data_IF_755329456282
#
_entry.id   IF_755329456282
#
_cell.length_a   1.000
_cell.length_b   1.000
_cell.length_c   1.000
_cell.angle_alpha   90.00
_cell.angle_beta   90.00
_cell.angle_gamma   90.00
#
_symmetry.space_group_name_H-M   'P 1'
#
loop_
_entity.id
_entity.type
_entity.pdbx_description
1 polymer ?
#
# COMPACT_ATOMS: atom_id res chain seq x y z
N UNK A 1 5.78 -0.25 -9.59
CA UNK A 1 5.51 -0.73 -8.09
C UNK A 1 6.19 -1.37 -7.42
N UNK A 2 7.15 -1.30 -6.74
CA UNK A 2 8.35 -2.10 -5.59
C UNK A 2 7.59 -3.24 -4.63
N UNK A 3 8.04 -4.07 -4.97
CA UNK A 3 7.47 -5.44 -3.96
C UNK A 3 7.31 -4.60 -2.12
N UNK A 4 8.82 -4.05 -2.05
CA UNK A 4 8.63 -2.86 -1.10
C UNK A 4 7.58 -2.02 -0.50
N UNK A 5 7.62 -1.52 -1.44
CA UNK A 5 6.20 -0.54 -1.64
C UNK A 5 5.14 -1.18 -0.80
N UNK A 6 4.56 -1.62 -1.87
CA UNK A 6 3.47 -2.42 -1.87
C UNK A 6 3.10 -3.54 -0.40
N UNK A 7 4.59 -3.66 0.16
CA UNK A 7 4.00 -4.84 1.42
C UNK A 7 4.07 -3.42 2.57
N UNK A 8 4.60 -2.53 2.72
CA UNK A 8 4.70 -1.08 3.24
C UNK A 8 3.13 -0.45 2.95
N UNK A 9 2.17 -0.46 2.20
CA UNK A 9 0.81 0.14 1.78
C UNK A 9 0.25 -0.76 2.03
N UNK A 10 0.16 -2.37 1.65
CA UNK A 10 -1.03 -3.19 2.54
C UNK A 10 -0.44 -2.58 3.91
N UNK A 11 0.65 -3.45 4.81
CA UNK A 11 0.43 -3.15 6.63
C UNK A 11 0.12 -1.92 6.91
N UNK A 12 0.35 -0.60 5.91
CA UNK A 12 -0.46 0.57 6.87
C UNK A 12 -2.08 0.17 6.65
N UNK A 13 -2.59 0.01 5.56
CA UNK A 13 -3.81 -0.72 5.49
C UNK A 13 -4.66 -1.45 6.48
N UNK A 14 -3.94 -2.65 6.75
CA UNK A 14 -4.05 -3.50 7.76
C UNK A 14 -4.04 -2.80 9.11
N UNK A 15 -3.09 -2.70 9.35
CA UNK A 15 -2.99 -1.35 10.55
C UNK A 15 -4.36 -0.39 11.05
N UNK A 16 -4.25 0.39 9.91
CA UNK A 16 -5.59 1.07 9.89
C UNK A 16 -7.06 0.51 10.13
N UNK A 17 -7.09 -0.21 9.41
CA UNK A 17 -8.38 -1.38 9.80
C UNK A 17 -8.66 -1.60 10.94
N UNK A 18 -7.04 -1.98 11.98
CA UNK A 18 -7.24 -2.39 12.91
C UNK A 18 -7.15 -1.41 14.70
N UNK A 19 -6.82 -0.45 14.01
CA UNK A 19 -6.70 0.93 15.31
C UNK A 19 -6.48 2.40 14.38
N UNK A 20 -7.29 3.02 14.87
CA UNK A 20 -7.20 4.46 14.14
C UNK A 20 -5.55 5.63 14.41
N UNK A 21 -4.84 4.46 14.94
CA UNK A 21 -3.68 4.92 15.90
C UNK A 21 -2.27 4.24 14.76
N UNK A 22 -2.24 4.26 13.68
CA UNK A 22 -0.73 3.44 12.91
C UNK A 22 0.14 4.08 13.15
N UNK A 23 1.06 3.59 13.40
CA UNK A 23 2.85 4.03 14.05
C UNK A 23 3.91 3.47 13.35
N UNK A 24 4.82 4.27 13.14
CA UNK A 24 6.17 3.69 12.49
C UNK A 24 6.28 2.34 13.37
N UNK A 25 6.16 2.29 14.56
CA UNK A 25 6.49 1.15 15.28
C UNK A 25 5.66 -0.09 14.80
N UNK A 26 4.95 0.46 14.94
CA UNK A 26 3.46 -0.91 14.54
C UNK A 26 3.82 -1.39 12.71
N UNK A 27 4.42 -0.46 12.20
CA UNK A 27 4.30 -1.07 10.80
C UNK A 27 6.02 -1.72 10.74
N UNK A 28 7.07 -1.19 11.78
CA UNK A 28 8.07 -2.12 11.78
C UNK A 28 7.84 -3.22 12.48
N UNK A 29 7.85 -3.42 13.56
CA UNK A 29 6.26 -4.65 14.03
C UNK A 29 6.20 -5.77 12.80
N UNK A 30 5.00 -5.07 12.12
CA UNK A 30 4.24 -5.90 11.58
C UNK A 30 5.14 -6.91 10.41
N UNK A 31 6.10 -5.97 9.60
CA UNK A 31 6.82 -6.18 8.79
C UNK A 31 8.48 -7.64 9.10
N UNK A 32 8.87 -6.96 9.93
CA UNK A 32 9.88 -7.66 10.54
C UNK A 32 10.86 -6.70 10.19
N UNK A 33 10.90 -5.08 10.27
CA UNK A 33 11.85 -4.22 9.59
C UNK A 33 12.40 -3.04 10.64
N UNK A 34 13.45 -2.77 10.38
CA UNK A 34 14.48 -1.71 11.50
C UNK A 34 13.03 -0.42 10.68
N UNK A 35 12.96 0.44 11.96
CA UNK A 35 12.54 2.20 12.46
C UNK A 35 12.97 2.44 11.46
N UNK A 36 14.47 2.40 11.37
CA UNK A 36 15.10 3.67 10.06
C UNK A 36 14.69 2.90 8.61
N UNK A 37 14.32 2.01 8.10
CA UNK A 37 13.85 1.30 7.30
C UNK A 37 12.58 1.75 6.77
N UNK A 38 11.78 1.53 8.08
CA UNK A 38 10.30 2.03 7.69
C UNK A 38 10.19 3.86 7.51
N UNK A 39 11.07 4.52 8.23
CA UNK A 39 11.14 6.33 7.60
C UNK A 39 11.58 6.32 6.43
N UNK A 40 12.70 5.88 5.87
CA UNK A 40 13.22 5.63 4.49
C UNK A 40 11.79 5.26 3.14
N UNK A 41 11.21 4.38 3.69
CA UNK A 41 9.81 4.03 2.95
C UNK A 41 8.75 5.08 2.87
N UNK A 42 8.73 5.36 4.28
CA UNK A 42 7.78 6.60 4.45
C UNK A 42 7.63 7.29 3.91
N UNK A 43 8.97 7.80 3.94
CA UNK A 43 9.19 9.60 2.93
C UNK A 43 9.38 9.45 1.08
N UNK A 44 9.27 8.22 0.99
CA UNK A 44 8.96 7.62 -0.10
C UNK A 44 7.75 7.94 -1.34
N UNK A 45 7.21 7.42 0.22
CA UNK A 45 5.37 6.90 0.03
C UNK A 45 4.71 8.37 -0.11
N UNK A 46 5.23 9.26 0.89
CA UNK A 46 4.60 10.54 1.56
C UNK A 46 5.01 11.40 -0.02
N UNK A 47 6.25 11.75 -0.31
CA UNK A 47 6.46 12.06 -1.53
C UNK A 47 5.11 12.23 -2.89
N UNK A 48 5.50 10.37 -2.80
CA UNK A 48 4.28 10.13 -4.03
C UNK A 48 2.98 10.29 -3.82
N UNK A 49 2.60 10.75 -2.87
CA UNK A 49 1.36 11.03 -2.56
C UNK A 49 0.42 10.10 -1.92
N UNK A 50 1.04 8.83 -1.84
CA UNK A 50 0.53 8.04 -0.59
C UNK A 50 -0.30 7.54 0.72
N UNK A 51 0.71 8.49 1.23
CA UNK A 51 0.65 8.65 3.08
C UNK A 51 0.67 9.71 3.36
N UNK A 52 0.23 10.19 4.36
CA UNK A 52 0.52 11.38 4.94
C UNK A 52 1.16 11.27 6.59
N UNK A 53 1.81 12.14 7.52
CA UNK A 53 1.92 11.90 8.63
C UNK A 53 1.38 13.25 9.22
N UNK A 54 0.58 12.74 10.53
CA UNK A 54 -0.31 13.68 11.04
C UNK A 54 0.38 14.19 12.63
N UNK A 55 -0.46 14.55 13.90
CA UNK A 55 0.19 14.75 14.83
C UNK A 55 0.50 13.71 15.65
N UNK A 56 1.60 13.84 16.01
CA UNK A 56 2.34 12.51 17.38
C UNK A 56 2.65 11.32 16.38
N UNK A 57 3.06 11.84 14.79
CA UNK A 57 3.43 10.89 13.94
C UNK A 57 2.54 9.27 13.31
N UNK A 58 1.05 10.04 13.94
CA UNK A 58 0.11 8.91 12.97
C UNK A 58 -0.02 9.14 11.65
N UNK A 59 -0.01 7.94 11.01
CA UNK A 59 0.36 7.08 9.59
C UNK A 59 -0.70 7.22 8.98
N UNK A 60 -2.00 7.91 8.10
CA UNK A 60 -2.83 7.70 7.17
C UNK A 60 -2.38 7.54 5.57
N UNK A 61 -3.22 6.92 5.08
CA UNK A 61 -3.49 6.51 3.59
C UNK A 61 -3.83 7.82 2.69
N UNK A 62 -3.45 8.16 2.03
CA UNK A 62 -4.70 9.34 1.17
C UNK A 62 -5.35 8.67 0.69
N UNK A 63 -6.61 9.35 0.11
CA UNK A 63 -7.26 8.63 -0.73
C UNK A 63 -6.04 8.00 -2.26
N UNK A 64 -5.55 8.47 -2.75
CA UNK A 64 -4.40 7.72 -4.00
C UNK A 64 -3.61 6.78 -3.34
N UNK A 65 -3.04 6.20 -2.13
CA UNK A 65 -3.18 5.20 -1.37
C UNK A 65 -3.89 4.34 -0.88
N UNK A 66 -5.06 4.88 -0.67
CA UNK A 66 -6.54 3.81 -1.11
C UNK A 66 -6.42 3.71 -1.93
N UNK A 67 -6.44 3.95 -2.61
CA UNK A 67 -7.26 3.45 -4.46
C UNK A 67 -5.38 2.80 -4.87
N UNK A 68 -4.56 2.66 -4.63
CA UNK A 68 -3.40 1.79 -4.97
C UNK A 68 -3.14 0.64 -4.35
N UNK A 69 -3.82 0.69 -2.91
CA UNK A 69 -4.01 -0.86 -2.57
C UNK A 69 -4.82 -1.17 -2.88
N UNK A 70 -6.77 -1.04 -2.87
CA UNK A 70 -7.56 -1.60 -3.13
C UNK A 70 -6.86 -2.21 -4.69
N UNK A 71 -6.52 -1.88 -5.96
CA UNK A 71 -5.88 -2.33 -7.27
C UNK A 71 -5.21 -3.16 -7.03
N UNK A 72 -4.09 -3.12 -6.28
CA UNK A 72 -3.21 -4.20 -6.38
C UNK A 72 -3.77 -5.48 -5.30
N UNK A 73 -4.84 -5.18 -4.61
CA UNK A 73 -5.52 -5.91 -3.25
C UNK A 73 -6.01 -7.21 -4.29
N UNK A 74 -6.65 -6.31 -5.30
CA UNK A 74 -7.87 -7.42 -6.34
C UNK A 74 -6.79 -7.77 -7.12
N UNK A 75 -5.22 -7.19 -8.05
CA UNK A 75 -4.72 -8.14 -8.66
C UNK A 75 -4.16 -9.21 -7.62
N UNK A 76 -3.84 -8.91 -6.28
CA UNK A 76 -2.93 -10.00 -5.52
C UNK A 76 -3.74 -11.24 -5.08
N UNK A 77 -5.51 -10.97 -4.99
CA UNK A 77 -6.59 -11.96 -4.88
C UNK A 77 -6.64 -12.42 -5.90
N UNK A 78 -6.85 -12.15 -7.23
CA UNK A 78 -6.45 -12.80 -8.55
C UNK A 78 -5.33 -13.68 -9.12
N UNK A 79 -4.55 -13.02 -8.83
CA UNK A 79 -3.19 -13.80 -8.59
C UNK A 79 -2.96 -15.19 -8.19
N UNK A 80 -3.83 -15.04 -6.56
CA UNK A 80 -3.88 -15.95 -5.46
C UNK A 80 -4.44 -17.33 -6.28
N UNK A 81 -5.41 -16.76 -6.73
CA UNK A 81 -6.70 -17.75 -7.27
C UNK A 81 -6.04 -18.53 -8.17
N UNK A 82 -5.37 -17.59 -9.19
CA UNK A 82 -4.85 -18.81 -10.21
C UNK A 82 -3.55 -19.41 -10.03
N UNK A 83 -2.88 -19.16 -9.47
CA UNK A 83 -1.18 -20.09 -9.08
C UNK A 83 -1.76 -21.16 -9.08
N UNK A 84 -0.53 -22.14 -9.69
CA UNK A 84 -1.04 -23.71 -9.76
C UNK A 84 -1.02 -23.83 -8.47
N UNK A 85 -1.31 -25.42 -8.38
CA UNK A 85 -1.10 -26.35 -7.01
C UNK A 85 0.60 -27.24 -7.70
N UNK A 86 1.33 -26.97 -6.42
CA UNK A 86 2.79 -27.20 -7.37
C UNK A 86 2.70 -28.66 -6.58
N UNK A 87 4.11 -29.30 -7.14
CA UNK A 87 4.18 -30.69 -6.47
C UNK A 87 4.75 -30.86 -5.08
N UNK A 88 5.20 -29.77 -4.49
CA UNK A 88 5.73 -29.48 -2.91
C UNK A 88 4.96 -28.85 -2.06
N UNK A 89 5.24 -28.65 -0.89
CA UNK A 89 4.47 -27.48 0.01
C UNK A 89 4.91 -26.39 -0.42
N UNK A 90 4.19 -25.34 -0.23
CA UNK A 90 4.14 -23.84 -0.50
C UNK A 90 3.03 -23.42 0.66
N UNK A 91 3.48 -23.06 1.79
CA UNK A 91 2.81 -22.55 2.62
C UNK A 91 1.84 -21.56 1.82
N UNK A 92 1.04 -20.69 3.03
CA UNK A 92 -0.04 -19.47 2.83
C UNK A 92 1.44 -18.19 2.28
N UNK A 93 1.52 -18.12 3.52
CA UNK A 93 2.89 -17.25 3.40
C UNK A 93 3.56 -16.62 1.91
N UNK A 94 4.23 -18.26 2.28
CA UNK A 94 5.30 -18.03 0.63
C UNK A 94 4.31 -18.04 -0.72
N UNK A 95 3.10 -18.08 -0.70
CA UNK A 95 2.39 -17.99 -2.06
C UNK A 95 1.63 -16.64 -1.77
N UNK A 96 1.49 -15.94 -0.87
CA UNK A 96 1.48 -14.88 -0.93
C UNK A 96 2.56 -13.91 -1.05
N UNK A 97 3.82 -13.95 -0.82
CA UNK A 97 4.74 -13.54 -1.30
C UNK A 97 5.18 -13.21 -2.95
N UNK A 98 5.08 -14.94 -2.89
CA UNK A 98 5.79 -14.85 -4.60
C UNK A 98 4.30 -14.07 -5.36
N UNK A 99 3.24 -14.19 -4.97
CA UNK A 99 2.28 -13.37 -5.72
C UNK A 99 2.49 -11.58 -5.79
N UNK A 100 2.68 -11.26 -4.58
CA UNK A 100 3.45 -9.84 -4.42
C UNK A 100 4.39 -9.74 -4.89
N UNK A 101 5.72 -10.38 -5.24
CA UNK A 101 6.96 -10.60 -5.96
C UNK A 101 5.74 -10.54 -7.55
N UNK A 102 5.16 -10.91 -8.12
CA UNK A 102 4.63 -10.88 -9.59
C UNK A 102 4.28 -9.87 -10.15
N UNK A 103 2.95 -9.69 -9.31
CA UNK A 103 2.51 -8.49 -9.16
C UNK A 103 3.01 -7.03 -9.51
N UNK A 104 4.30 -7.28 -8.52
CA UNK A 104 4.91 -5.61 -8.38
C UNK A 104 5.89 -5.66 -9.69
N UNK A 105 5.95 -7.08 -10.26
CA UNK A 105 7.06 -6.81 -11.59
C UNK A 105 6.18 -6.80 -12.35
N UNK A 106 5.15 -6.59 -12.77
CA UNK A 106 4.40 -6.55 -13.94
C UNK A 106 4.19 -5.00 -14.16
N UNK A 107 4.24 -5.02 -15.67
CA UNK A 107 3.99 -3.34 -15.97
C UNK A 107 2.81 -2.82 -15.40
N UNK A 108 2.75 -1.46 -15.33
CA UNK A 108 2.28 -0.93 -14.26
C UNK A 108 0.70 -0.19 -15.17
N UNK A 109 1.13 -0.57 -16.49
CA UNK A 109 0.02 0.79 -17.74
C UNK A 109 -0.68 0.25 -17.44
N UNK A 110 -1.56 -0.96 -16.93
CA UNK A 110 -3.03 -0.32 -16.86
C UNK A 110 -3.43 0.23 -15.62
N UNK A 111 -2.47 -0.06 -14.63
CA UNK A 111 -2.82 1.14 -13.78
C UNK A 111 -2.80 2.40 -13.76
N UNK A 112 -1.54 3.01 -14.42
CA UNK A 112 -1.49 4.52 -14.89
C UNK A 112 -2.87 4.59 -15.71
N UNK A 113 -3.80 3.50 -16.61
CA UNK A 113 -4.54 4.48 -17.05
C UNK A 113 -5.87 3.91 -16.37
N UNK A 114 -6.02 2.92 -15.13
CA UNK A 114 -7.00 2.72 -14.77
C UNK A 114 -7.16 4.05 -13.49
N UNK A 115 -6.61 4.07 -12.93
CA UNK A 115 -6.46 5.14 -11.86
C UNK A 115 -6.09 6.67 -12.20
N UNK A 116 -5.51 7.07 -14.12
CA UNK A 116 -4.86 8.00 -13.94
C UNK A 116 -6.74 8.93 -13.99
N UNK A 117 -7.79 8.31 -14.33
CA UNK A 117 -8.83 9.03 -14.71
C UNK A 117 -9.32 9.52 -13.06
N UNK A 118 -9.47 8.26 -12.46
CA UNK A 118 -9.81 8.25 -10.88
C UNK A 118 -8.89 9.64 -10.09
N UNK A 119 -7.63 9.83 -10.08
CA UNK A 119 -6.65 10.70 -9.53
C UNK A 119 -6.55 11.70 -10.07
N UNK A 120 -7.10 11.74 -11.00
CA UNK A 120 -7.94 13.22 -11.81
C UNK A 120 -8.57 13.79 -11.05
N UNK A 121 -9.93 12.98 -10.79
CA UNK A 121 -11.42 13.39 -10.20
C UNK A 121 -10.89 13.97 -8.37
N UNK A 122 -10.19 12.51 -8.23
CA UNK A 122 -9.44 12.79 -6.75
C UNK A 122 -8.80 14.02 -6.65
N UNK A 123 -7.65 14.58 -6.94
CA UNK A 123 -6.91 15.57 -7.12
C UNK A 123 -8.30 17.44 -7.63
N UNK A 124 -8.93 16.91 -8.01
CA UNK A 124 -10.18 18.43 -8.16
C UNK A 124 -11.02 18.49 -6.99
N UNK A 125 -10.88 17.49 -6.24
CA UNK A 125 -11.82 17.04 -4.79
C UNK A 125 -10.23 17.73 -3.58
N UNK A 126 -9.41 17.23 -4.10
CA UNK A 126 -8.32 17.83 -3.05
C UNK A 126 -7.84 19.37 -2.86
N UNK A 127 -8.26 20.21 -4.06
CA UNK A 127 -7.67 21.07 -4.56
C UNK A 127 -8.81 21.84 -4.23
N UNK A 128 -10.10 21.58 -3.52
CA UNK A 128 -11.32 22.33 -2.85
C UNK A 128 -10.80 22.51 -1.53
N UNK A 129 -11.18 24.14 -1.54
CA UNK A 129 -11.03 24.44 0.19
C UNK A 129 -11.66 23.51 1.55
N UNK A 130 -11.02 23.11 1.72
CA UNK A 130 -11.25 21.84 2.91
C UNK A 130 -11.34 22.72 3.97
N UNK A 131 -12.12 22.38 5.14
CA UNK A 131 -11.94 23.22 6.60
C UNK A 131 -10.69 22.49 7.19
N UNK A 132 -9.69 23.03 7.54
CA UNK A 132 -8.79 22.32 8.36
C UNK A 132 -8.89 21.80 9.66
N UNK A 133 -8.79 20.33 9.86
CA UNK A 133 -9.31 19.48 10.69
C UNK A 133 -8.10 19.12 11.32
N UNK A 134 -7.08 19.91 11.63
CA UNK A 134 -6.23 19.93 12.99
C UNK A 134 -6.77 19.66 14.35
#
# INVERSE_FOLDING_TARGET
MSDAHLRYLFAISNAAAATPDVSSRQIASALGVTKPSVVHILNILMRDGMVVKRHYGKIYLTDRGAFTVNYYRRLLDATLAAMPEYPFPVSADERRNAALALIAALPDRDYREHFGALFAETEVEENEPQPESE
#
